data_IF_929216972203
#
_entry.id   IF_929216972203
#
_cell.length_a   1.000
_cell.length_b   1.000
_cell.length_c   1.000
_cell.angle_alpha   90.00
_cell.angle_beta   90.00
_cell.angle_gamma   90.00
#
_symmetry.space_group_name_H-M   'P 1'
#
loop_
_entity.id
_entity.type
_entity.pdbx_description
1 polymer ?
#
# COMPACT_ATOMS: atom_id res chain seq x y z
N UNK A 1 -8.96 -3.83 -38.38
CA UNK A 1 -9.77 -3.38 -37.14
C UNK A 1 -9.55 -4.21 -35.42
N UNK A 2 -8.90 -5.32 -35.72
CA UNK A 2 -8.84 -6.18 -34.39
C UNK A 2 -7.54 -5.89 -33.40
N UNK A 3 -7.02 -5.25 -34.00
CA UNK A 3 -5.43 -5.15 -33.72
C UNK A 3 -5.59 -3.90 -32.41
N UNK A 4 -6.51 -2.69 -32.59
CA UNK A 4 -6.20 -1.35 -32.30
C UNK A 4 -6.86 -1.98 -30.92
N UNK A 5 -8.20 -2.57 -30.64
CA UNK A 5 -9.01 -3.21 -29.50
C UNK A 5 -8.00 -3.97 -28.88
N UNK A 6 -7.14 -4.91 -29.40
CA UNK A 6 -6.42 -5.67 -28.23
C UNK A 6 -5.37 -4.65 -28.07
N UNK A 7 -4.99 -3.51 -28.69
CA UNK A 7 -3.76 -3.45 -27.99
C UNK A 7 -4.55 -1.87 -26.62
N UNK A 8 -5.73 -1.64 -26.87
CA UNK A 8 -6.70 -1.04 -26.11
C UNK A 8 -7.08 -1.96 -24.84
N UNK A 9 -7.24 -3.15 -24.70
CA UNK A 9 -7.16 -4.00 -23.76
C UNK A 9 -6.24 -4.01 -22.99
N UNK A 10 -4.91 -4.47 -23.66
CA UNK A 10 -3.57 -4.17 -22.74
C UNK A 10 -3.44 -3.10 -21.78
N UNK A 11 -3.59 -2.34 -22.87
CA UNK A 11 -3.23 -0.73 -22.53
C UNK A 11 -3.97 -0.20 -21.13
N UNK A 12 -4.63 -0.85 -21.23
CA UNK A 12 -6.18 -0.96 -19.60
C UNK A 12 -5.25 -1.62 -18.62
N UNK A 13 -5.24 -3.27 -18.72
CA UNK A 13 -4.60 -3.92 -18.07
C UNK A 13 -3.32 -3.34 -17.10
N UNK A 14 -2.22 -2.84 -18.28
CA UNK A 14 -1.11 -2.28 -17.78
C UNK A 14 -1.18 -0.85 -16.95
N UNK A 15 -2.12 -0.60 -17.20
CA UNK A 15 -2.48 0.79 -16.30
C UNK A 15 -3.29 0.47 -14.62
N UNK A 16 -3.79 -0.28 -15.19
CA UNK A 16 -4.85 -1.16 -13.29
C UNK A 16 -3.71 -1.80 -12.77
N UNK A 17 -2.70 -2.52 -13.40
CA UNK A 17 -1.53 -2.95 -12.84
C UNK A 17 -0.50 -2.00 -11.94
N UNK A 18 0.09 -0.47 -12.64
CA UNK A 18 0.51 0.37 -12.14
C UNK A 18 -0.05 1.28 -11.27
N UNK A 19 -1.19 1.34 -11.30
CA UNK A 19 -2.07 1.91 -10.08
C UNK A 19 -2.09 0.62 -8.83
N UNK A 20 -2.24 -0.36 -8.74
CA UNK A 20 -2.23 -1.28 -8.04
C UNK A 20 -0.94 -1.33 -7.11
N UNK A 21 0.17 -1.32 -8.65
CA UNK A 21 1.53 -1.34 -7.42
C UNK A 21 2.03 -0.06 -6.61
N UNK A 22 1.20 1.22 -7.20
CA UNK A 22 1.82 2.15 -6.95
C UNK A 22 0.78 2.62 -5.28
N UNK A 23 -0.41 2.03 -5.36
CA UNK A 23 -1.01 1.59 -4.22
C UNK A 23 -0.60 0.50 -3.33
N UNK A 24 0.45 0.16 -3.78
CA UNK A 24 0.87 -1.05 -2.66
C UNK A 24 2.29 -0.79 -1.85
N UNK A 25 2.79 0.69 -2.57
CA UNK A 25 3.98 1.53 -2.45
C UNK A 25 3.50 2.37 -1.11
N UNK A 26 2.01 2.60 -1.34
CA UNK A 26 1.71 3.64 -0.22
C UNK A 26 1.42 3.15 1.09
N UNK A 27 0.75 1.86 1.24
CA UNK A 27 1.21 0.93 2.49
C UNK A 27 2.26 1.10 3.31
N UNK A 28 2.06 1.16 4.76
CA UNK A 28 3.16 1.82 5.53
C UNK A 28 3.89 -0.07 5.74
N UNK A 29 4.44 -0.82 4.86
CA UNK A 29 4.90 -2.22 4.78
C UNK A 29 6.62 -2.14 4.01
N UNK A 30 7.42 -2.72 4.18
CA UNK A 30 8.66 -2.56 3.75
C UNK A 30 8.56 -2.75 1.66
N UNK A 31 9.06 -2.30 1.24
CA UNK A 31 8.84 -2.74 -0.16
C UNK A 31 9.20 -3.95 -0.80
N UNK A 32 10.03 -5.07 -0.31
CA UNK A 32 10.48 -6.48 0.11
C UNK A 32 8.95 -7.26 0.03
N UNK A 33 7.57 -6.81 0.83
CA UNK A 33 6.49 -7.47 0.68
C UNK A 33 6.04 -6.84 -0.30
N UNK A 34 5.43 -5.48 -0.43
CA UNK A 34 4.49 -4.88 -1.11
C UNK A 34 4.87 -5.33 -2.60
N UNK A 35 6.14 -5.42 -3.03
CA UNK A 35 6.02 -6.26 -4.25
C UNK A 35 5.67 -7.37 -4.82
N UNK A 36 5.88 -8.21 -3.40
CA UNK A 36 5.15 -9.67 -3.73
C UNK A 36 3.63 -9.99 -3.61
N UNK A 37 3.14 -8.80 -2.91
CA UNK A 37 1.83 -8.99 -2.87
C UNK A 37 0.95 -9.40 -4.27
N UNK A 38 -0.54 -9.99 -3.95
CA UNK A 38 -1.31 -9.94 -5.16
C UNK A 38 -2.22 -8.82 -5.08
N UNK A 39 -3.27 -8.42 -6.09
CA UNK A 39 -4.02 -7.24 -6.26
C UNK A 39 -5.07 -7.71 -4.88
N UNK A 40 -5.28 -8.93 -5.10
CA UNK A 40 -6.69 -8.94 -3.30
C UNK A 40 -6.14 -8.67 -2.40
N UNK A 41 -4.64 -9.06 -1.87
CA UNK A 41 -4.01 -8.85 -0.84
C UNK A 41 -4.16 -7.14 -1.19
N UNK A 42 -3.65 -6.19 -1.47
CA UNK A 42 -3.15 -5.26 -1.78
C UNK A 42 -4.80 -4.31 -1.05
N UNK A 43 -5.79 -4.89 -2.09
CA UNK A 43 -7.25 -4.09 -1.49
C UNK A 43 -7.38 -4.35 -0.48
N UNK A 44 -7.44 -5.63 0.18
CA UNK A 44 -7.47 -5.58 1.58
C UNK A 44 -6.59 -5.31 2.88
N UNK A 45 -5.57 -4.95 2.60
CA UNK A 45 -4.17 -4.24 3.15
C UNK A 45 -4.86 -3.00 3.62
N UNK A 46 -5.07 -2.42 2.34
CA UNK A 46 -5.59 -0.55 1.79
C UNK A 46 -6.91 -0.42 3.21
N UNK A 47 -7.54 -1.18 2.46
CA UNK A 47 -8.90 -1.26 3.21
C UNK A 47 -8.98 -1.28 4.60
N UNK A 48 -8.18 -2.36 5.40
CA UNK A 48 -7.74 -2.70 6.92
C UNK A 48 -7.00 -1.16 7.57
N UNK A 49 -6.20 -0.64 6.82
CA UNK A 49 -5.21 0.54 6.79
C UNK A 49 -6.18 1.51 6.99
N UNK A 50 -6.98 1.98 6.49
CA UNK A 50 -8.26 2.90 5.88
C UNK A 50 -8.94 2.78 7.45
N UNK A 51 -9.65 1.42 7.69
CA UNK A 51 -10.18 1.34 8.52
C UNK A 51 -9.59 2.01 10.17
N UNK A 52 -8.26 1.19 10.23
CA UNK A 52 -7.50 1.24 11.56
C UNK A 52 -7.52 2.88 12.19
N UNK A 53 -7.02 3.76 10.71
CA UNK A 53 -7.10 5.37 10.72
C UNK A 53 -8.37 5.74 11.18
N UNK A 54 -9.44 5.17 11.13
CA UNK A 54 -10.70 5.60 11.96
C UNK A 54 -10.64 5.17 13.57
N UNK A 55 -9.85 4.37 13.62
CA UNK A 55 -10.45 3.25 15.48
C UNK A 55 -9.23 3.77 16.02
N UNK A 56 -8.21 4.36 15.48
CA UNK A 56 -6.83 4.82 16.04
C UNK A 56 -6.44 6.31 15.95
N UNK A 57 -7.15 7.20 15.67
CA UNK A 57 -7.17 8.36 15.11
C UNK A 57 -5.15 9.00 15.90
N UNK A 58 -5.25 9.06 16.98
CA UNK A 58 -3.80 9.35 17.04
C UNK A 58 -2.23 8.55 16.56
N UNK A 59 -3.05 7.50 16.31
CA UNK A 59 -1.64 6.65 15.76
C UNK A 59 -0.60 7.32 14.40
N UNK A 60 -2.07 8.28 13.46
CA UNK A 60 -1.67 8.94 12.56
C UNK A 60 -0.31 10.15 12.59
N UNK A 61 -0.18 10.67 14.14
CA UNK A 61 0.55 11.65 14.33
C UNK A 61 1.83 11.19 13.76
N UNK A 62 2.68 10.31 13.26
CA UNK A 62 3.59 9.69 12.31
C UNK A 62 3.68 9.23 10.89
N UNK A 63 2.32 8.83 10.52
CA UNK A 63 1.79 9.03 9.03
C UNK A 63 1.73 9.84 8.58
N UNK A 64 1.46 11.21 9.16
CA UNK A 64 0.82 12.66 8.30
C UNK A 64 2.94 13.37 8.18
N UNK A 65 3.48 12.65 8.58
CA UNK A 65 4.97 13.48 8.47
C UNK A 65 5.58 12.67 7.14
N UNK A 66 4.98 13.00 6.14
CA UNK A 66 5.40 12.22 4.55
C UNK A 66 5.13 12.48 3.21
N UNK A 67 4.02 13.67 3.13
CA UNK A 67 3.80 14.49 1.62
C UNK A 67 4.77 15.93 1.82
N UNK A 68 5.67 16.10 2.84
CA UNK A 68 6.38 16.80 2.37
C UNK A 68 7.81 16.14 1.59
N UNK A 69 8.18 16.30 0.38
CA UNK A 69 9.32 15.94 -0.17
C UNK A 69 10.13 17.08 0.14
N UNK A 70 10.88 16.56 1.19
CA UNK A 70 12.25 17.51 1.16
C UNK A 70 13.06 16.40 1.92
N UNK A 71 14.09 16.45 0.75
CA UNK A 71 15.72 15.60 1.17
C UNK A 71 15.91 15.55 2.44
N UNK A 72 16.66 14.63 3.34
CA UNK A 72 17.71 15.09 4.00
C UNK A 72 17.10 14.59 5.44
N UNK A 73 16.90 13.39 6.10
CA UNK A 73 17.01 13.02 6.78
C UNK A 73 16.60 10.70 7.29
N UNK A 74 17.59 9.86 7.24
CA UNK A 74 17.22 8.72 7.14
C UNK A 74 16.97 8.17 8.94
N UNK A 75 16.37 8.71 9.83
CA UNK A 75 16.19 8.21 11.36
C UNK A 75 14.57 8.09 11.78
N UNK A 76 13.59 8.36 10.86
CA UNK A 76 11.98 8.57 11.54
C UNK A 76 11.19 7.18 10.68
N UNK A 77 11.79 6.91 9.93
CA UNK A 77 11.15 5.54 9.17
C UNK A 77 11.03 3.81 10.12
N UNK A 78 11.43 3.97 11.05
CA UNK A 78 11.66 2.97 11.40
C UNK A 78 10.81 2.42 13.33
N UNK A 79 9.45 3.49 13.19
CA UNK A 79 8.61 3.10 13.96
C UNK A 79 7.05 3.37 13.13
N UNK A 80 6.53 2.35 12.24
CA UNK A 80 5.32 2.12 12.01
C UNK A 80 5.21 1.08 13.12
N UNK A 81 4.64 1.45 14.64
CA UNK A 81 4.10 0.69 15.32
C UNK A 81 4.18 -0.51 14.99
N UNK A 82 4.90 -1.68 15.11
CA UNK A 82 5.22 -3.53 15.53
C UNK A 82 3.87 -3.37 15.64
N UNK A 83 2.51 -3.13 16.41
CA UNK A 83 1.59 -3.25 16.88
C UNK A 83 0.52 -3.12 15.64
N UNK A 84 0.13 -1.96 14.74
CA UNK A 84 -0.41 -1.41 13.65
C UNK A 84 -0.38 -2.57 12.62
N UNK A 85 1.25 -2.99 12.10
CA UNK A 85 1.80 -3.79 11.36
C UNK A 85 1.14 -4.87 11.34
N UNK A 86 1.29 -5.64 12.74
CA UNK A 86 0.68 -7.08 12.87
C UNK A 86 -0.95 -6.61 13.12
N UNK A 87 -1.55 -5.84 13.71
CA UNK A 87 -3.17 -6.08 13.76
C UNK A 87 -3.21 -5.81 11.98
N UNK A 88 -2.58 -5.12 10.78
CA UNK A 88 -3.02 -5.19 9.37
C UNK A 88 -2.39 -6.75 8.54
N UNK A 89 -1.78 -7.43 9.40
CA UNK A 89 -1.20 -8.92 8.86
C UNK A 89 -2.17 -9.86 9.69
N UNK A 90 -2.24 -9.61 10.79
CA UNK A 90 -3.36 -10.59 11.84
C UNK A 90 -4.69 -10.49 11.28
N UNK A 91 -5.54 -9.25 11.27
CA UNK A 91 -6.67 -9.05 10.95
C UNK A 91 -7.08 -9.14 9.47
N UNK A 92 -5.55 -9.26 8.70
CA UNK A 92 -5.97 -9.49 6.91
C UNK A 92 -5.61 -11.08 6.50
N UNK A 93 -5.85 -12.40 7.60
CA UNK A 93 -5.39 -13.29 7.02
C UNK A 93 -4.41 -14.00 5.95
N UNK A 94 -3.79 -13.03 5.85
CA UNK A 94 -2.88 -13.17 5.05
C UNK A 94 -1.49 -14.33 5.74
N UNK A 95 -1.77 -15.26 4.36
CA UNK A 95 -0.56 -16.37 4.74
C UNK A 95 0.55 -15.91 4.22
N UNK A 96 1.59 -15.44 4.51
CA UNK A 96 2.90 -15.37 3.96
C UNK A 96 3.30 -17.19 3.81
#
# INVERSE_FOLDING_TARGET
>A
MKEKSKNAARTRREKENSEFYELAKLLPLPSAITSQLDKASIIRLTTSYLKMRVVFPEGDSKLRVGFHASSDSPACLATADSSVLKYVLLSSRIRV
#
